data_IF_762129025291
#
_entry.id   IF_762129025291
#
_cell.length_a   1.000
_cell.length_b   1.000
_cell.length_c   1.000
_cell.angle_alpha   90.00
_cell.angle_beta   90.00
_cell.angle_gamma   90.00
#
_symmetry.space_group_name_H-M   'P 1'
#
loop_
_entity.id
_entity.type
_entity.pdbx_description
1 polymer ?
#
# COMPACT_ATOMS: atom_id res chain seq x y z
N UNK A 1 11.97 29.13 23.18
CA UNK A 1 13.13 29.74 22.89
C UNK A 1 13.53 29.58 21.04
N UNK A 2 12.93 30.34 20.36
CA UNK A 2 13.15 30.24 19.16
C UNK A 2 14.15 29.52 18.30
N UNK A 3 14.13 28.85 16.76
CA UNK A 3 14.95 28.24 15.49
C UNK A 3 16.31 29.25 16.29
N UNK A 4 17.53 28.33 16.33
CA UNK A 4 18.76 29.06 16.06
C UNK A 4 19.62 28.99 15.24
N UNK A 5 18.91 30.09 14.72
CA UNK A 5 19.86 30.95 13.45
C UNK A 5 21.20 31.01 13.34
N UNK A 6 22.08 30.43 13.17
CA UNK A 6 23.30 30.46 13.52
C UNK A 6 23.82 31.77 12.21
N UNK A 7 24.06 32.73 12.67
CA UNK A 7 24.97 34.24 12.21
C UNK A 7 26.40 33.67 11.56
N UNK A 8 26.21 33.33 10.16
CA UNK A 8 27.74 33.04 9.59
C UNK A 8 28.36 34.12 9.72
N UNK A 9 28.50 34.89 9.43
CA UNK A 9 28.99 36.20 9.18
C UNK A 9 28.20 37.36 9.99
N UNK A 10 28.83 38.43 10.72
CA UNK A 10 28.37 39.67 11.12
C UNK A 10 29.51 40.66 10.59
N UNK A 11 28.90 41.64 9.91
CA UNK A 11 29.54 42.66 9.09
C UNK A 11 29.04 44.23 9.80
N UNK A 12 30.28 44.61 10.39
CA UNK A 12 29.41 45.77 10.96
C UNK A 12 30.55 46.86 10.18
N UNK A 13 29.80 48.37 9.57
CA UNK A 13 30.72 49.09 9.21
C UNK A 13 30.48 50.36 9.58
N UNK A 14 31.67 51.43 9.56
CA UNK A 14 31.25 53.01 10.07
C UNK A 14 30.80 53.70 8.97
N UNK A 15 30.18 54.38 8.87
CA UNK A 15 30.14 55.32 7.95
C UNK A 15 30.51 56.82 8.38
N UNK A 16 31.20 57.31 7.82
CA UNK A 16 31.45 59.32 7.95
C UNK A 16 30.88 59.75 6.44
N UNK A 17 29.76 60.00 6.89
CA UNK A 17 29.64 61.13 5.76
C UNK A 17 29.61 62.69 5.46
N UNK A 18 29.90 62.74 4.77
CA UNK A 18 30.65 64.38 5.00
C UNK A 18 29.59 65.53 4.48
N UNK A 19 28.54 65.34 4.34
CA UNK A 19 27.68 66.28 4.38
C UNK A 19 25.97 65.17 4.69
N UNK A 20 25.03 66.36 5.56
CA UNK A 20 23.77 66.12 5.77
C UNK A 20 22.87 65.49 4.52
N UNK A 21 23.44 64.03 3.85
CA UNK A 21 22.05 63.32 3.36
C UNK A 21 21.47 62.22 3.96
N UNK A 22 20.87 62.42 3.75
CA UNK A 22 19.53 61.06 4.62
C UNK A 22 19.48 60.23 4.56
N UNK A 23 20.18 59.26 3.87
CA UNK A 23 20.37 57.75 3.36
C UNK A 23 21.46 57.33 2.83
N UNK A 24 22.70 56.19 3.83
CA UNK A 24 23.51 55.26 2.98
C UNK A 24 22.86 53.91 2.44
N UNK A 25 23.03 53.50 1.48
CA UNK A 25 22.88 52.40 1.08
C UNK A 25 24.03 51.37 0.58
N UNK A 26 23.64 50.71 1.62
CA UNK A 26 25.31 49.63 1.73
C UNK A 26 24.39 48.41 0.72
N UNK A 27 24.65 48.17 -0.45
CA UNK A 27 24.27 46.96 -1.28
C UNK A 27 25.30 46.01 -1.67
N UNK A 28 25.33 45.06 -0.49
CA UNK A 28 25.98 43.47 -0.84
C UNK A 28 25.16 42.63 -2.22
N UNK A 29 26.07 43.16 -3.65
CA UNK A 29 25.88 42.22 -4.61
C UNK A 29 27.05 41.15 -4.40
N UNK A 30 26.23 39.58 -4.98
CA UNK A 30 27.14 38.57 -5.25
C UNK A 30 27.99 38.06 -3.71
N UNK A 31 27.13 37.89 -2.78
CA UNK A 31 27.49 37.10 -1.54
C UNK A 31 27.45 35.98 -1.66
N UNK A 32 28.71 35.20 -2.27
CA UNK A 32 28.68 33.53 -2.48
C UNK A 32 29.68 33.04 -1.00
N UNK A 33 28.20 32.09 -0.59
CA UNK A 33 29.06 31.14 0.98
C UNK A 33 29.27 29.87 -0.07
N UNK A 34 31.10 28.89 0.18
CA UNK A 34 31.03 27.89 -0.22
C UNK A 34 31.59 27.54 0.69
N UNK A 35 30.74 25.90 0.84
CA UNK A 35 31.35 24.80 1.91
C UNK A 35 32.82 24.34 1.32
N UNK A 36 33.43 23.77 2.19
CA UNK A 36 35.18 23.75 2.24
C UNK A 36 35.42 22.75 0.35
N UNK A 37 34.34 22.13 0.10
CA UNK A 37 34.23 21.47 -1.51
C UNK A 37 33.76 22.22 -2.44
N UNK A 38 33.44 23.79 -2.52
CA UNK A 38 33.27 24.79 -3.46
C UNK A 38 31.99 24.85 -4.16
N UNK A 39 30.66 24.28 -3.18
CA UNK A 39 29.56 24.42 -3.31
C UNK A 39 29.16 25.25 -3.37
N UNK A 40 28.43 26.40 -4.39
CA UNK A 40 27.65 27.52 -3.67
C UNK A 40 26.73 26.94 -2.36
N UNK A 41 26.36 27.91 -1.22
CA UNK A 41 25.29 27.58 -0.42
C UNK A 41 24.61 28.98 -0.62
N UNK A 42 23.67 28.75 -0.70
CA UNK A 42 22.51 29.88 -1.01
C UNK A 42 22.16 30.64 0.42
N UNK A 43 22.33 31.44 0.39
CA UNK A 43 22.21 32.47 1.56
C UNK A 43 20.99 33.32 1.77
N UNK A 44 19.55 32.97 2.85
CA UNK A 44 18.58 34.27 2.70
C UNK A 44 19.41 35.66 3.66
N UNK A 45 18.66 36.46 3.35
CA UNK A 45 19.13 37.68 3.99
C UNK A 45 18.16 38.24 4.51
N UNK A 46 18.08 38.88 5.67
CA UNK A 46 16.63 39.48 6.55
C UNK A 46 16.87 40.74 7.25
N UNK A 47 16.93 41.70 7.15
CA UNK A 47 17.29 42.94 8.06
C UNK A 47 18.89 42.64 8.06
N UNK A 48 19.74 42.55 7.16
CA UNK A 48 21.46 43.03 7.31
C UNK A 48 21.63 41.32 7.79
N UNK A 49 20.84 40.26 8.27
CA UNK A 49 21.84 39.30 8.87
C UNK A 49 21.61 37.93 7.52
N UNK A 50 22.88 37.28 7.34
CA UNK A 50 22.89 35.98 6.79
C UNK A 50 21.98 34.74 7.10
N UNK A 51 21.49 33.91 6.95
CA UNK A 51 20.99 32.36 7.65
C UNK A 51 21.22 31.47 6.64
N UNK A 52 21.63 30.35 7.10
CA UNK A 52 21.81 29.42 6.12
C UNK A 52 20.56 27.85 7.01
N UNK A 53 19.64 28.14 5.96
CA UNK A 53 18.07 26.94 6.78
C UNK A 53 19.02 25.69 6.39
N UNK A 54 19.22 24.86 6.89
CA UNK A 54 19.53 23.61 6.94
C UNK A 54 18.55 22.64 6.31
N UNK A 55 18.60 21.91 5.00
CA UNK A 55 17.45 21.21 4.39
C UNK A 55 16.48 20.03 4.98
N UNK A 56 15.73 19.54 5.25
CA UNK A 56 15.22 18.65 6.26
C UNK A 56 16.03 16.83 5.11
N UNK A 57 16.35 16.42 5.95
CA UNK A 57 17.66 15.04 5.36
C UNK A 57 18.66 15.68 5.39
N UNK A 58 19.19 16.76 5.21
CA UNK A 58 20.61 17.30 5.51
C UNK A 58 21.33 17.06 6.93
N UNK A 59 21.68 15.88 6.96
CA UNK A 59 22.18 15.33 8.29
C UNK A 59 23.76 15.96 8.49
N UNK A 60 24.21 15.78 7.27
CA UNK A 60 25.89 15.71 7.48
C UNK A 60 26.61 17.49 7.47
N UNK A 61 25.19 18.20 6.93
CA UNK A 61 25.26 19.63 7.58
C UNK A 61 25.86 20.36 6.06
N UNK A 62 26.19 19.79 4.50
CA UNK A 62 26.91 20.26 3.18
C UNK A 62 25.93 20.69 2.70
N UNK A 63 24.62 21.20 2.95
CA UNK A 63 23.44 21.57 2.34
C UNK A 63 22.96 20.81 0.91
N UNK A 64 23.46 19.25 1.34
CA UNK A 64 22.70 18.64 0.14
C UNK A 64 21.90 17.52 0.88
N UNK A 65 21.24 17.14 0.24
CA UNK A 65 20.42 15.72 0.73
C UNK A 65 20.89 14.40 -0.42
N UNK A 66 22.21 13.90 0.35
CA UNK A 66 22.53 12.50 -0.56
C UNK A 66 22.60 11.43 0.02
N UNK A 67 23.77 10.13 -0.50
CA UNK A 67 23.58 9.41 0.30
C UNK A 67 24.59 9.27 1.44
N UNK A 68 25.06 10.15 1.72
CA UNK A 68 26.57 10.56 3.09
C UNK A 68 25.24 10.28 4.03
N UNK A 69 24.36 11.85 3.82
CA UNK A 69 23.47 12.18 4.98
C UNK A 69 22.20 10.35 5.10
N UNK A 70 21.66 9.67 4.28
CA UNK A 70 21.53 8.12 4.58
C UNK A 70 22.16 7.51 5.62
N UNK A 71 23.36 7.52 5.09
CA UNK A 71 24.44 6.72 5.75
C UNK A 71 24.28 7.26 7.53
N UNK A 72 23.92 8.75 7.67
CA UNK A 72 24.38 9.08 8.85
C UNK A 72 23.11 8.75 9.80
N UNK A 73 22.30 8.68 8.99
CA UNK A 73 20.23 8.35 9.42
C UNK A 73 20.94 6.92 10.36
N UNK A 74 20.83 5.83 9.01
CA UNK A 74 21.29 4.84 9.10
C UNK A 74 21.94 4.05 10.73
N UNK A 75 22.94 5.48 10.83
CA UNK A 75 23.85 5.04 12.16
C UNK A 75 23.20 5.01 13.27
N UNK A 76 22.31 6.26 13.21
CA UNK A 76 21.42 6.45 14.35
C UNK A 76 20.14 5.63 14.98
N UNK A 77 19.90 5.11 13.60
CA UNK A 77 18.80 3.85 13.85
C UNK A 77 19.28 2.67 14.67
N UNK A 78 20.82 2.29 14.19
CA UNK A 78 21.33 1.43 14.58
C UNK A 78 21.57 1.77 16.27
N UNK A 79 21.86 2.92 16.31
CA UNK A 79 22.35 3.47 17.78
C UNK A 79 23.75 3.88 17.77
N UNK A 80 24.41 3.72 16.73
CA UNK A 80 25.72 3.66 16.54
C UNK A 80 26.03 5.03 16.46
N UNK A 81 25.39 5.70 16.54
CA UNK A 81 25.59 7.37 16.40
C UNK A 81 24.31 7.97 17.33
N UNK A 82 24.50 9.08 17.74
CA UNK A 82 23.37 10.43 18.10
C UNK A 82 23.27 11.35 17.70
N UNK A 83 22.34 11.73 17.77
CA UNK A 83 22.11 12.98 17.63
C UNK A 83 21.71 14.06 18.03
N UNK A 84 22.87 15.03 18.42
CA UNK A 84 23.44 15.67 19.45
C UNK A 84 22.70 17.29 19.17
N UNK A 85 21.78 17.24 18.35
CA UNK A 85 20.97 18.51 18.75
C UNK A 85 19.35 18.17 18.11
N UNK A 86 18.50 18.82 18.70
CA UNK A 86 16.76 19.06 18.30
C UNK A 86 17.06 19.44 16.90
N UNK A 87 17.62 19.99 16.30
CA UNK A 87 17.70 20.63 14.98
C UNK A 87 18.16 19.40 13.99
N UNK A 88 18.89 18.70 14.67
CA UNK A 88 19.47 16.95 13.83
C UNK A 88 18.25 15.79 13.61
N UNK A 89 17.80 16.01 15.07
CA UNK A 89 16.24 15.39 15.39
C UNK A 89 15.50 15.77 14.19
N UNK A 90 14.95 17.12 14.15
CA UNK A 90 13.95 17.55 13.13
C UNK A 90 14.41 17.24 11.93
N UNK A 91 15.82 17.39 11.65
CA UNK A 91 16.37 17.07 9.83
C UNK A 91 16.32 15.78 9.79
N UNK A 92 16.40 14.62 11.21
CA UNK A 92 16.10 12.99 10.81
C UNK A 92 14.91 12.44 10.56
N UNK A 93 13.90 13.28 11.08
CA UNK A 93 12.31 13.21 11.46
C UNK A 93 12.11 13.51 10.21
N UNK A 94 12.15 13.19 9.02
CA UNK A 94 11.57 13.34 7.39
C UNK A 94 10.12 12.96 7.08
N UNK A 95 9.70 12.47 7.71
CA UNK A 95 8.38 11.98 7.69
C UNK A 95 7.53 12.73 8.77
N UNK A 96 7.90 13.59 9.99
CA UNK A 96 7.38 14.09 10.92
C UNK A 96 6.65 13.34 11.21
N UNK A 97 6.62 12.29 11.91
CA UNK A 97 6.27 11.73 12.68
C UNK A 97 6.39 11.74 14.67
N UNK A 98 7.61 12.31 14.74
CA UNK A 98 8.32 12.58 15.99
C UNK A 98 9.29 11.33 16.51
N UNK A 99 9.68 10.48 15.37
CA UNK A 99 10.38 9.36 15.54
C UNK A 99 11.68 9.05 14.90
N UNK A 100 12.59 9.55 15.02
CA UNK A 100 13.84 9.16 14.42
C UNK A 100 14.17 7.62 14.18
N UNK A 101 13.31 6.59 12.82
CA UNK A 101 13.80 4.85 13.09
C UNK A 101 13.34 4.73 11.13
N UNK A 102 13.06 3.65 11.36
CA UNK A 102 13.41 3.02 9.19
C UNK A 102 12.23 3.98 8.64
N UNK A 103 11.36 4.26 9.41
CA UNK A 103 10.42 4.65 8.24
C UNK A 103 10.81 6.30 8.02
N UNK A 104 11.77 6.84 7.90
CA UNK A 104 12.78 8.19 7.85
C UNK A 104 13.57 8.13 6.56
N UNK A 105 13.73 6.73 6.15
CA UNK A 105 14.78 5.95 5.14
C UNK A 105 13.86 6.74 4.26
N UNK A 106 13.07 6.37 3.31
CA UNK A 106 12.33 6.84 2.05
C UNK A 106 12.14 8.24 1.74
N UNK A 107 11.57 9.08 2.48
CA UNK A 107 11.95 10.40 2.65
C UNK A 107 13.35 11.13 2.73
N UNK A 108 14.22 10.09 2.72
CA UNK A 108 15.59 10.81 2.55
C UNK A 108 15.82 9.98 0.43
N UNK A 109 15.47 9.17 0.66
CA UNK A 109 15.58 8.28 -0.59
C UNK A 109 14.71 9.29 -2.08
N UNK A 110 13.57 9.79 -1.47
CA UNK A 110 13.03 10.33 -1.90
C UNK A 110 13.66 11.95 -2.27
N UNK A 111 14.07 12.72 -1.44
CA UNK A 111 15.04 13.80 -1.66
C UNK A 111 16.13 13.34 -2.63
N UNK A 112 17.22 12.46 -2.79
CA UNK A 112 18.12 11.86 -3.44
C UNK A 112 18.17 11.87 -4.69
N UNK A 113 16.58 11.51 -4.94
CA UNK A 113 16.55 10.97 -6.23
C UNK A 113 15.83 12.23 -7.30
N UNK A 114 15.72 13.09 -6.81
CA UNK A 114 15.49 14.56 -7.16
C UNK A 114 14.21 14.87 -7.73
N UNK A 115 13.52 14.08 -7.16
CA UNK A 115 11.92 13.91 -7.55
C UNK A 115 11.23 15.32 -6.89
N UNK A 116 11.74 16.77 -6.96
CA UNK A 116 10.52 17.48 -6.54
C UNK A 116 9.03 17.14 -7.39
N UNK A 117 8.49 16.48 -6.08
CA UNK A 117 6.78 16.33 -6.78
C UNK A 117 6.39 17.93 -6.94
N UNK A 118 6.00 17.81 -8.15
CA UNK A 118 5.37 19.05 -9.32
C UNK A 118 4.15 18.73 -8.46
N UNK A 119 3.82 18.84 -6.99
CA UNK A 119 2.23 18.56 -6.84
C UNK A 119 1.13 19.40 -7.18
N UNK A 120 0.17 18.35 -7.76
CA UNK A 120 -1.10 18.83 -8.43
C UNK A 120 -2.06 19.46 -7.05
N UNK A 121 -1.95 20.47 -6.59
CA UNK A 121 -2.85 21.28 -5.83
C UNK A 121 -4.42 20.75 -6.35
N UNK A 122 -5.00 19.69 -5.69
CA UNK A 122 -6.75 19.51 -5.97
C UNK A 122 -7.06 19.79 -4.77
N UNK A 123 -8.63 19.65 -5.33
CA UNK A 123 -9.39 19.20 -4.18
C UNK A 123 -9.91 17.32 -3.90
N UNK A 124 -8.97 16.98 -2.66
CA UNK A 124 -9.20 15.83 -2.62
C UNK A 124 -10.42 15.12 -2.78
N UNK A 125 -10.84 13.89 -3.23
CA UNK A 125 -11.41 12.94 -3.04
C UNK A 125 -11.48 11.65 -2.07
N UNK A 126 -12.73 11.76 -1.61
CA UNK A 126 -12.80 10.66 -0.35
C UNK A 126 -13.36 9.34 -1.29
N UNK A 127 -13.01 8.32 -0.58
CA UNK A 127 -13.57 7.17 -0.38
C UNK A 127 -13.99 6.24 0.37
N UNK A 128 -14.87 5.54 0.86
CA UNK A 128 -14.88 4.35 1.81
C UNK A 128 -13.96 3.51 1.54
N UNK A 129 -13.39 2.53 2.48
CA UNK A 129 -13.22 0.96 2.00
C UNK A 129 -13.59 -0.22 3.39
N UNK A 130 -13.79 -0.62 2.90
CA UNK A 130 -14.75 -1.78 3.28
C UNK A 130 -13.71 -3.19 3.15
N UNK A 131 -13.73 -4.25 3.98
CA UNK A 131 -12.93 -5.54 4.17
C UNK A 131 -13.90 -6.53 4.30
N UNK A 132 -14.34 -7.63 3.85
CA UNK A 132 -14.75 -8.90 4.01
C UNK A 132 -13.42 -9.73 4.61
N UNK A 133 -12.50 -9.70 4.83
CA UNK A 133 -11.29 -10.59 5.09
C UNK A 133 -10.60 -9.69 5.78
N UNK A 134 -9.64 -10.54 6.65
CA UNK A 134 -8.23 -9.65 7.40
C UNK A 134 -7.24 -9.21 6.37
N UNK A 135 -6.96 -8.06 6.71
CA UNK A 135 -6.30 -7.22 5.80
C UNK A 135 -4.88 -7.13 6.92
N UNK A 136 -3.79 -7.41 6.15
CA UNK A 136 -2.34 -7.26 6.93
C UNK A 136 -1.41 -6.10 6.34
N UNK A 137 -1.87 -5.95 5.13
CA UNK A 137 -1.27 -4.64 4.27
C UNK A 137 -2.07 -4.25 3.01
N UNK A 138 -1.47 -2.84 2.69
CA UNK A 138 -1.96 -2.64 1.03
C UNK A 138 -1.20 -1.72 0.88
N UNK A 139 -0.97 -1.99 -0.62
CA UNK A 139 -0.07 -0.60 -1.34
C UNK A 139 -1.23 0.19 -2.25
N UNK A 140 -1.21 1.55 -2.26
CA UNK A 140 -2.30 2.12 -3.17
C UNK A 140 -0.81 3.15 -4.21
N UNK A 141 -1.47 3.08 -5.69
CA UNK A 141 -0.38 3.79 -6.19
C UNK A 141 -1.49 4.77 -7.04
N UNK A 142 -0.94 6.10 -7.23
CA UNK A 142 -1.55 6.51 -7.91
C UNK A 142 -0.83 7.31 -9.33
N UNK A 143 -1.21 8.24 -10.04
CA UNK A 143 -0.21 9.21 -10.58
C UNK A 143 0.29 10.42 -10.15
N UNK A 144 0.33 11.52 -10.94
CA UNK A 144 0.89 12.21 -10.04
C UNK A 144 -0.49 12.98 -9.35
N UNK A 145 -0.32 12.89 -8.15
CA UNK A 145 -1.13 13.16 -7.09
C UNK A 145 -0.58 13.22 -5.08
N UNK A 146 -1.89 13.10 -4.86
CA UNK A 146 -1.66 12.72 -3.37
C UNK A 146 -2.55 11.85 -2.71
N UNK A 147 -1.87 10.70 -2.14
CA UNK A 147 -2.59 9.79 -1.50
C UNK A 147 -2.15 9.88 0.10
N UNK A 148 -3.42 9.82 0.95
CA UNK A 148 -4.15 9.88 2.13
C UNK A 148 -4.69 8.71 2.54
N UNK A 149 -3.93 7.92 3.64
CA UNK A 149 -4.69 6.58 4.21
C UNK A 149 -4.69 6.80 5.93
N UNK A 150 -5.49 6.74 6.23
CA UNK A 150 -5.68 6.49 7.69
C UNK A 150 -6.01 5.32 8.31
N UNK A 151 -5.96 4.57 9.18
CA UNK A 151 -6.59 3.51 9.94
C UNK A 151 -6.00 3.00 11.33
N UNK A 152 -6.37 3.02 12.06
CA UNK A 152 -5.98 2.66 13.66
C UNK A 152 -4.67 1.77 13.70
N UNK A 153 -4.85 0.21 12.80
CA UNK A 153 -4.29 -0.59 12.88
C UNK A 153 -2.89 -0.39 12.04
N UNK A 154 -3.00 0.76 10.96
CA UNK A 154 -1.90 1.07 10.22
C UNK A 154 -1.28 2.18 10.57
N UNK A 155 0.18 1.90 10.14
CA UNK A 155 1.18 3.38 9.81
C UNK A 155 1.34 3.38 8.44
N UNK A 156 1.22 4.50 7.71
CA UNK A 156 1.15 4.74 6.60
C UNK A 156 2.25 5.51 5.98
N UNK A 157 2.81 5.42 4.87
CA UNK A 157 3.84 5.73 4.23
C UNK A 157 3.83 6.30 3.09
N UNK A 158 4.35 7.32 2.18
CA UNK A 158 3.67 8.08 1.19
C UNK A 158 5.18 8.22 0.43
N UNK A 159 5.67 7.62 -0.47
CA UNK A 159 6.73 7.99 -1.43
C UNK A 159 6.56 8.59 -2.85
N UNK A 160 7.43 8.40 -3.73
CA UNK A 160 7.12 9.03 -5.32
C UNK A 160 7.88 7.64 -5.74
N UNK A 161 7.27 7.20 -6.58
CA UNK A 161 7.69 5.92 -7.55
C UNK A 161 9.07 6.66 -8.82
N UNK A 162 9.36 6.25 -9.46
CA UNK A 162 10.57 6.16 -10.63
C UNK A 162 9.66 7.30 -11.93
N UNK A 163 8.58 7.17 -11.61
CA UNK A 163 7.61 7.82 -13.29
C UNK A 163 6.75 8.75 -12.40
N UNK A 164 7.04 9.26 -11.12
CA UNK A 164 7.01 10.22 -10.43
C UNK A 164 5.17 9.76 -10.24
N UNK A 165 5.01 9.00 -9.90
CA UNK A 165 3.69 8.37 -9.21
C UNK A 165 3.52 8.64 -7.44
N UNK A 166 2.54 8.75 -7.28
CA UNK A 166 2.56 8.62 -5.56
C UNK A 166 2.04 7.45 -5.15
N UNK A 167 3.14 6.76 -4.80
CA UNK A 167 3.06 5.40 -3.72
C UNK A 167 3.05 5.44 -1.85
N UNK A 168 1.97 5.07 -1.67
CA UNK A 168 1.48 4.64 0.06
C UNK A 168 1.53 3.26 0.18
N UNK A 169 2.34 2.99 0.65
CA UNK A 169 2.71 2.08 1.43
C UNK A 169 1.87 1.68 3.15
N UNK A 170 0.77 0.97 3.57
CA UNK A 170 -0.04 0.80 4.85
C UNK A 170 0.50 -0.38 4.98
N UNK A 171 0.83 -0.35 6.43
CA UNK A 171 1.65 -1.64 6.98
C UNK A 171 1.26 -1.66 8.70
N UNK A 172 1.53 -2.65 9.40
CA UNK A 172 1.58 -2.97 10.45
C UNK A 172 3.20 -3.40 11.48
N UNK A 173 3.78 -2.39 11.89
CA UNK A 173 4.80 -2.84 12.58
C UNK A 173 5.05 -4.23 13.71
N UNK A 174 3.98 -3.74 14.76
CA UNK A 174 3.08 -4.94 15.75
C UNK A 174 2.74 -6.09 15.39
N UNK A 175 2.27 -6.09 13.37
CA UNK A 175 1.92 -7.60 12.76
C UNK A 175 0.50 -7.49 13.30
N UNK A 176 0.01 -6.37 13.93
CA UNK A 176 -1.82 -5.85 13.79
C UNK A 176 -2.17 -5.77 12.59
N UNK A 177 -3.76 -6.33 12.13
CA UNK A 177 -3.73 -6.66 11.14
C UNK A 177 -5.40 -5.94 11.35
N UNK A 178 -6.05 -5.68 10.09
CA UNK A 178 -7.11 -4.76 9.93
C UNK A 178 -8.51 -5.56 9.54
N UNK A 179 -9.13 -6.21 10.68
CA UNK A 179 -10.52 -7.49 10.60
C UNK A 179 -11.37 -6.24 9.73
N UNK A 180 -12.34 -7.74 9.51
CA UNK A 180 -13.86 -7.31 8.71
C UNK A 180 -14.71 -6.48 9.35
N UNK A 181 -14.76 -5.61 10.55
CA UNK A 181 -15.37 -5.22 11.33
C UNK A 181 -14.94 -3.36 10.95
N UNK A 182 -13.92 -2.96 10.63
CA UNK A 182 -12.84 -1.56 10.42
C UNK A 182 -13.46 -0.78 8.92
N UNK A 183 -14.06 0.77 8.91
CA UNK A 183 -13.92 1.33 8.09
C UNK A 183 -12.80 2.18 7.87
N UNK A 184 -12.30 2.14 6.77
CA UNK A 184 -11.15 3.18 6.90
C UNK A 184 -11.24 4.09 5.28
N UNK A 185 -11.13 5.12 4.99
CA UNK A 185 -11.14 6.32 4.33
C UNK A 185 -9.77 5.97 3.63
N UNK A 186 -9.63 6.17 2.21
CA UNK A 186 -8.55 6.83 1.35
C UNK A 186 -9.00 8.04 0.93
N UNK A 187 -7.94 9.29 0.74
CA UNK A 187 -8.13 10.46 0.15
C UNK A 187 -7.38 10.74 -1.05
N UNK A 188 -7.18 11.04 -1.98
CA UNK A 188 -6.58 11.38 -3.22
C UNK A 188 -7.07 12.58 -3.59
N UNK A 189 -5.76 13.07 -4.82
CA UNK A 189 -5.95 14.22 -5.46
C UNK A 189 -5.58 13.43 -6.56
N UNK A 190 -6.01 13.94 -7.78
CA UNK A 190 -5.76 13.58 -9.28
C UNK A 190 -6.39 11.60 -9.55
N UNK A 191 -5.59 11.01 -10.60
CA UNK A 191 -6.35 9.76 -10.54
C UNK A 191 -6.47 8.84 -9.62
N UNK A 192 -7.76 7.97 -10.13
CA UNK A 192 -8.35 7.28 -8.84
C UNK A 192 -6.83 6.16 -8.73
N UNK A 193 -6.64 5.83 -7.42
CA UNK A 193 -5.53 4.76 -6.77
C UNK A 193 -5.54 3.18 -7.08
N UNK A 194 -4.71 2.88 -7.94
CA UNK A 194 -4.67 1.10 -7.75
C UNK A 194 -4.50 0.57 -6.56
N UNK A 195 -4.83 0.22 -5.71
CA UNK A 195 -5.01 -0.99 -4.94
C UNK A 195 -4.11 -2.46 -4.37
N UNK A 196 -3.73 -2.49 -3.63
CA UNK A 196 -2.86 -4.21 -4.09
C UNK A 196 -3.10 -4.46 -2.51
N UNK A 197 -3.81 -5.27 -2.16
CA UNK A 197 -4.52 -5.47 -0.72
C UNK A 197 -3.70 -6.81 -0.41
N UNK A 198 -3.48 -7.53 1.41
CA UNK A 198 -2.94 -8.59 1.18
C UNK A 198 -3.63 -9.14 2.61
N UNK A 199 -3.61 -9.79 2.66
CA UNK A 199 -4.25 -11.09 3.73
C UNK A 199 -3.20 -11.42 4.22
N UNK A 200 -3.58 -12.59 5.60
CA UNK A 200 -2.79 -13.42 6.70
C UNK A 200 -1.91 -14.21 6.22
N UNK A 201 -1.63 -14.78 4.93
CA UNK A 201 -0.78 -15.43 4.26
C UNK A 201 -0.16 -14.55 3.34
N UNK A 202 0.24 -13.33 3.40
CA UNK A 202 0.69 -13.05 1.97
C UNK A 202 0.18 -12.66 0.69
N UNK A 203 -1.32 -13.65 0.99
CA UNK A 203 -1.97 -13.56 -0.25
C UNK A 203 -2.39 -12.38 -0.86
N UNK A 204 -2.31 -12.42 -2.29
CA UNK A 204 -3.05 -11.28 -3.04
C UNK A 204 -4.55 -11.24 -2.68
N UNK A 205 -5.19 -9.86 -2.04
CA UNK A 205 -6.70 -9.40 -2.47
C UNK A 205 -7.60 -9.34 -3.40
N UNK A 206 -8.75 -9.87 -3.88
CA UNK A 206 -9.50 -8.94 -4.64
C UNK A 206 -10.03 -7.37 -4.10
N UNK A 207 -9.34 -6.75 -5.35
CA UNK A 207 -10.08 -5.57 -4.56
C UNK A 207 -11.15 -4.72 -5.65
N UNK A 208 -12.05 -4.35 -5.63
CA UNK A 208 -13.17 -3.70 -6.67
C UNK A 208 -13.77 -2.22 -6.26
N UNK A 209 -13.94 -1.38 -7.06
CA UNK A 209 -14.07 -0.08 -7.44
C UNK A 209 -16.26 0.05 -7.25
N UNK A 210 -16.79 0.36 -6.52
CA UNK A 210 -18.22 0.85 -6.77
C UNK A 210 -18.25 2.16 -6.36
N UNK A 211 -19.33 2.85 -6.59
CA UNK A 211 -20.18 4.50 -5.72
C UNK A 211 -19.05 4.53 -4.52
N UNK A 212 -17.78 4.95 -5.09
CA UNK A 212 -16.88 5.70 -3.91
C UNK A 212 -16.36 5.07 -2.59
N UNK A 213 -16.53 3.55 -3.01
CA UNK A 213 -16.67 2.24 -1.97
C UNK A 213 -15.62 1.12 -2.96
N UNK A 214 -14.31 1.33 -1.86
CA UNK A 214 -13.49 0.43 -2.58
C UNK A 214 -13.43 -0.78 -1.45
N UNK A 215 -13.96 -2.00 -2.37
CA UNK A 215 -14.34 -3.22 -1.11
C UNK A 215 -13.07 -4.37 -1.66
N UNK A 216 -12.62 -4.54 -0.28
CA UNK A 216 -11.24 -5.44 -0.23
C UNK A 216 -12.12 -6.69 0.29
N UNK A 217 -11.64 -8.14 -0.62
CA UNK A 217 -12.49 -9.58 -0.83
C UNK A 217 -11.71 -10.49 -0.64
N UNK A 218 -11.88 -12.24 -0.13
CA UNK A 218 -11.36 -13.11 -0.57
C UNK A 218 -10.70 -13.06 -2.36
N UNK A 219 -9.85 -13.38 -2.85
CA UNK A 219 -9.61 -13.84 -4.16
C UNK A 219 -10.81 -14.95 -4.55
N UNK A 220 -11.33 -14.86 -5.57
CA UNK A 220 -12.10 -16.02 -5.94
C UNK A 220 -10.89 -17.00 -6.64
N UNK A 221 -10.77 -18.39 -5.94
CA UNK A 221 -10.29 -19.42 -6.26
C UNK A 221 -10.31 -19.96 -7.51
N UNK A 222 -9.55 -20.22 -8.21
CA UNK A 222 -9.63 -20.85 -9.50
C UNK A 222 -9.81 -22.22 -9.35
N UNK A 223 -11.71 -22.38 -10.21
CA UNK A 223 -11.97 -23.88 -9.69
C UNK A 223 -11.98 -24.64 -11.36
N UNK A 224 -11.87 -25.65 -11.64
CA UNK A 224 -12.14 -26.12 -12.47
C UNK A 224 -12.45 -28.07 -12.46
N UNK A 225 -14.08 -27.60 -12.90
CA UNK A 225 -14.44 -29.15 -12.88
C UNK A 225 -14.35 -29.80 -13.86
N UNK A 226 -13.93 -31.07 -13.45
CA UNK A 226 -13.64 -32.26 -14.73
C UNK A 226 -15.03 -32.88 -15.44
N UNK A 227 -15.18 -33.48 -16.27
CA UNK A 227 -16.14 -34.61 -16.40
C UNK A 227 -16.17 -35.53 -15.68
N UNK A 228 -17.24 -35.68 -15.10
CA UNK A 228 -17.38 -36.88 -14.19
C UNK A 228 -17.28 -38.48 -14.75
N UNK A 229 -16.96 -39.26 -14.13
CA UNK A 229 -16.47 -40.53 -14.91
C UNK A 229 -16.62 -41.68 -14.29
N UNK A 230 -17.55 -42.59 -14.70
CA UNK A 230 -17.76 -42.54 -16.18
C UNK A 230 -18.64 -41.98 -16.14
N UNK A 231 -19.59 -41.30 -17.70
CA UNK A 231 -20.53 -40.96 -18.19
C UNK A 231 -20.78 -41.53 -19.11
N UNK A 232 -22.10 -41.95 -19.31
CA UNK A 232 -23.19 -42.14 -18.79
C UNK A 232 -22.94 -43.18 -17.26
N UNK A 233 -23.52 -42.31 -15.72
CA UNK A 233 -23.14 -43.30 -14.89
C UNK A 233 -24.39 -44.35 -14.21
N UNK A 234 -23.98 -45.75 -13.72
CA UNK A 234 -24.75 -46.90 -13.93
C UNK A 234 -25.06 -46.42 -12.11
N UNK A 235 -24.07 -46.40 -11.51
CA UNK A 235 -24.63 -46.28 -10.43
C UNK A 235 -23.56 -45.39 -9.34
N UNK A 236 -22.64 -44.67 -9.69
CA UNK A 236 -21.43 -44.61 -9.04
C UNK A 236 -20.77 -43.41 -10.12
N UNK A 237 -20.12 -42.37 -10.07
CA UNK A 237 -19.25 -41.60 -10.99
C UNK A 237 -18.56 -40.31 -9.70
N UNK A 238 -17.01 -40.90 -10.38
CA UNK A 238 -15.78 -40.09 -9.68
C UNK A 238 -15.73 -38.60 -10.24
N UNK A 239 -16.12 -37.70 -9.35
CA UNK A 239 -16.04 -36.41 -9.78
C UNK A 239 -14.61 -35.30 -9.20
N UNK A 240 -13.95 -35.00 -10.33
CA UNK A 240 -12.65 -34.59 -10.09
C UNK A 240 -12.46 -32.95 -10.29
N UNK A 241 -11.70 -32.48 -9.63
CA UNK A 241 -11.96 -30.89 -10.17
C UNK A 241 -9.96 -30.31 -9.41
N UNK A 242 -9.76 -29.34 -9.84
CA UNK A 242 -8.77 -28.72 -9.17
C UNK A 242 -9.12 -27.44 -8.86
N UNK A 243 -8.98 -26.99 -7.44
CA UNK A 243 -8.74 -25.70 -6.52
C UNK A 243 -7.72 -25.62 -6.68
N UNK A 244 -7.54 -23.76 -6.55
CA UNK A 244 -6.12 -23.23 -6.31
C UNK A 244 -6.17 -23.01 -4.60
N UNK A 245 -7.33 -22.88 -4.39
CA UNK A 245 -7.62 -22.31 -2.56
C UNK A 245 -8.39 -23.97 -2.10
N UNK A 246 -7.73 -24.28 -0.43
CA UNK A 246 -8.52 -25.14 0.22
C UNK A 246 -9.67 -24.49 0.71
N UNK A 247 -10.57 -25.06 1.51
CA UNK A 247 -11.66 -24.83 2.20
C UNK A 247 -12.70 -25.59 1.99
N UNK A 248 -13.93 -25.11 2.13
CA UNK A 248 -15.24 -25.66 2.38
C UNK A 248 -15.59 -25.97 0.79
N UNK A 249 -16.27 -26.73 0.47
CA UNK A 249 -16.85 -27.38 -1.38
C UNK A 249 -18.16 -27.77 -0.95
N UNK A 250 -18.80 -27.70 -1.92
CA UNK A 250 -20.24 -28.44 -1.99
C UNK A 250 -20.30 -28.76 -3.16
N UNK A 251 -20.68 -30.03 -3.50
CA UNK A 251 -21.53 -30.77 -4.38
C UNK A 251 -23.13 -30.56 -4.65
N UNK A 252 -23.61 -30.10 -5.72
CA UNK A 252 -25.15 -30.16 -5.54
C UNK A 252 -25.43 -30.57 -7.07
N UNK A 253 -26.50 -31.19 -6.91
CA UNK A 253 -27.12 -32.08 -7.73
C UNK A 253 -28.59 -31.86 -8.12
N UNK A 254 -28.61 -30.73 -9.78
CA UNK A 254 -30.29 -30.54 -10.12
C UNK A 254 -30.30 -31.60 -11.21
N UNK A 255 -31.89 -31.57 -11.38
CA UNK A 255 -32.36 -32.32 -12.09
C UNK A 255 -33.14 -31.63 -13.57
N UNK A 256 -32.94 -31.73 -14.48
CA UNK A 256 -33.31 -31.02 -15.67
C UNK A 256 -34.51 -29.54 -15.71
N UNK A 257 -35.22 -30.01 -14.39
CA UNK A 257 -36.40 -28.83 -13.73
C UNK A 257 -35.74 -27.96 -13.25
N UNK A 258 -34.30 -27.85 -12.37
CA UNK A 258 -33.55 -27.23 -11.47
C UNK A 258 -33.72 -27.45 -10.23
N UNK A 259 -34.34 -28.52 -9.94
CA UNK A 259 -34.99 -28.82 -8.67
C UNK A 259 -33.49 -29.68 -7.84
N UNK A 260 -33.36 -29.32 -6.26
CA UNK A 260 -32.34 -29.70 -5.82
C UNK A 260 -32.47 -31.42 -5.38
N UNK A 261 -31.38 -32.33 -6.09
CA UNK A 261 -31.60 -34.02 -5.93
C UNK A 261 -30.87 -34.09 -4.66
N UNK A 262 -29.82 -33.67 -4.54
CA UNK A 262 -28.81 -34.12 -3.04
C UNK A 262 -27.56 -32.98 -3.72
N UNK A 263 -27.10 -32.74 -2.17
CA UNK A 263 -26.09 -31.73 -1.64
C UNK A 263 -25.03 -33.15 -0.74
N UNK A 264 -23.94 -32.82 -1.08
CA UNK A 264 -22.82 -33.06 -0.45
C UNK A 264 -21.52 -32.47 0.37
N UNK A 265 -21.43 -31.86 1.59
CA UNK A 265 -21.18 -30.74 1.78
C UNK A 265 -19.35 -31.26 1.94
N UNK A 266 -18.15 -31.11 1.66
CA UNK A 266 -16.98 -31.25 1.85
C UNK A 266 -15.77 -30.34 1.59
N UNK A 267 -14.68 -31.22 2.29
CA UNK A 267 -13.20 -29.89 2.11
C UNK A 267 -12.85 -30.26 0.84
N UNK A 268 -12.09 -28.80 0.20
CA UNK A 268 -11.34 -29.00 -0.95
C UNK A 268 -9.67 -29.04 -0.50
N UNK A 269 -9.22 -29.76 -0.76
CA UNK A 269 -8.00 -29.23 -0.64
C UNK A 269 -7.19 -28.12 -2.19
N UNK A 270 -6.03 -27.86 -1.88
CA UNK A 270 -5.12 -27.47 -3.01
C UNK A 270 -5.15 -28.33 -4.28
N UNK A 271 -4.91 -28.25 -5.13
CA UNK A 271 -4.69 -28.90 -6.44
C UNK A 271 -6.12 -29.70 -6.51
N UNK A 272 -5.53 -31.35 -7.44
CA UNK A 272 -6.63 -31.94 -8.15
C UNK A 272 -7.27 -32.57 -6.85
N UNK A 273 -8.45 -32.50 -6.67
CA UNK A 273 -9.40 -33.44 -5.46
C UNK A 273 -10.37 -34.45 -6.15
N UNK A 274 -10.71 -35.52 -5.77
CA UNK A 274 -11.95 -36.44 -6.55
C UNK A 274 -13.12 -36.99 -5.14
N UNK A 275 -13.66 -36.95 -5.74
CA UNK A 275 -15.29 -37.03 -4.56
C UNK A 275 -15.84 -38.42 -5.08
N UNK A 276 -16.08 -39.43 -4.87
CA UNK A 276 -17.58 -40.67 -5.15
C UNK A 276 -18.40 -40.12 -4.85
N UNK A 277 -19.46 -39.63 -6.33
CA UNK A 277 -20.89 -39.25 -6.21
C UNK A 277 -21.57 -40.48 -6.44
N UNK A 278 -22.80 -40.91 -5.86
CA UNK A 278 -23.52 -42.23 -5.82
C UNK A 278 -24.94 -41.38 -6.66
N UNK A 279 -25.38 -42.03 -7.69
CA UNK A 279 -26.58 -41.99 -7.81
C UNK A 279 -27.63 -42.10 -7.41
N UNK A 280 -28.19 -41.64 -6.14
CA UNK A 280 -29.14 -41.66 -5.22
C UNK A 280 -29.13 -40.54 -4.86
N UNK A 281 -30.70 -39.88 -4.46
CA UNK A 281 -31.09 -38.54 -3.95
C UNK A 281 -30.91 -38.53 -2.30
N UNK A 282 -31.13 -38.12 -1.86
CA UNK A 282 -30.96 -37.31 -0.06
C UNK A 282 -31.85 -38.40 0.98
N UNK A 283 -32.82 -39.17 0.63
CA UNK A 283 -33.18 -40.27 1.02
C UNK A 283 -32.80 -41.58 0.44
N UNK A 284 -31.96 -41.69 -0.50
CA UNK A 284 -31.37 -42.76 -0.55
C UNK A 284 -31.99 -43.88 -1.66
N UNK A 285 -32.76 -43.23 -2.54
CA UNK A 285 -33.18 -43.48 -3.50
C UNK A 285 -32.90 -43.51 -4.84
N UNK A 286 -32.82 -44.53 -5.65
CA UNK A 286 -31.54 -44.49 -7.31
C UNK A 286 -32.28 -43.75 -7.93
N UNK A 287 -31.71 -42.58 -8.50
CA UNK A 287 -32.24 -41.64 -9.60
C UNK A 287 -32.57 -42.62 -11.12
N UNK A 288 -33.48 -41.84 -11.59
CA UNK A 288 -33.68 -42.25 -12.35
C UNK A 288 -33.25 -41.76 -14.27
N UNK A 289 -33.29 -42.63 -14.95
CA UNK A 289 -32.42 -42.20 -15.86
C UNK A 289 -32.77 -41.20 -16.66
N UNK A 290 -31.99 -39.96 -17.10
CA UNK A 290 -32.12 -38.94 -17.26
C UNK A 290 -30.58 -38.07 -17.23
N UNK A 291 -30.99 -36.89 -17.44
CA UNK A 291 -29.77 -35.68 -17.75
C UNK A 291 -30.09 -35.01 -16.28
N UNK A 292 -28.81 -35.05 -15.45
CA UNK A 292 -28.41 -34.36 -14.77
C UNK A 292 -27.51 -33.26 -14.41
N UNK A 293 -27.40 -31.94 -13.86
CA UNK A 293 -25.94 -31.16 -13.52
C UNK A 293 -25.75 -31.19 -11.96
N UNK A 294 -24.52 -31.31 -12.52
CA UNK A 294 -23.45 -30.74 -10.96
C UNK A 294 -23.52 -29.76 -10.87
N UNK A 295 -23.56 -29.33 -9.85
CA UNK A 295 -22.37 -27.68 -9.19
C UNK A 295 -21.85 -27.57 -8.15
N UNK A 296 -20.58 -27.78 -8.45
CA UNK A 296 -19.67 -27.21 -7.69
C UNK A 296 -19.58 -25.96 -7.22
N UNK A 297 -19.25 -25.82 -5.65
CA UNK A 297 -19.19 -24.84 -5.38
C UNK A 297 -18.09 -24.65 -4.00
N UNK A 298 -17.19 -23.79 -4.24
CA UNK A 298 -15.55 -23.62 -3.44
C UNK A 298 -15.87 -21.82 -3.02
N UNK A 299 -14.37 -21.53 -2.10
CA UNK A 299 -14.81 -20.29 -1.91
C UNK A 299 -14.29 -18.88 -2.92
N UNK A 300 -15.50 -18.79 -3.16
CA UNK A 300 -15.95 -17.45 -3.95
C UNK A 300 -16.17 -17.95 -5.22
N UNK A 301 -16.35 -18.92 -6.12
CA UNK A 301 -15.93 -19.88 -7.08
C UNK A 301 -17.01 -21.32 -6.96
N UNK A 302 -17.72 -20.94 -8.58
CA UNK A 302 -18.28 -22.32 -8.64
C UNK A 302 -18.56 -22.55 -10.51
N UNK A 303 -18.55 -24.16 -10.74
CA UNK A 303 -18.20 -24.79 -11.85
C UNK A 303 -19.69 -25.99 -11.92
N UNK A 304 -20.23 -25.37 -13.31
CA UNK A 304 -20.99 -26.95 -13.30
C UNK A 304 -20.75 -27.86 -14.74
N UNK A 305 -21.30 -28.54 -14.40
CA UNK A 305 -21.17 -29.78 -15.28
C UNK A 305 -22.21 -30.57 -15.74
N UNK A 306 -22.63 -31.31 -16.93
CA UNK A 306 -23.70 -32.47 -17.03
C UNK A 306 -23.30 -33.63 -16.54
N UNK A 307 -24.24 -34.66 -16.19
CA UNK A 307 -23.86 -36.09 -16.31
C UNK A 307 -25.22 -36.96 -16.66
N UNK A 308 -25.10 -37.86 -17.30
CA UNK A 308 -26.44 -38.84 -17.50
C UNK A 308 -26.02 -40.01 -16.68
N UNK A 309 -27.58 -39.85 -16.42
CA UNK A 309 -27.61 -41.13 -14.93
C UNK A 309 -28.25 -42.08 -15.67
N UNK A 310 -27.95 -43.72 -15.76
CA UNK A 310 -28.60 -45.07 -16.43
C UNK A 310 -29.38 -45.32 -15.20
N UNK A 311 -30.77 -45.85 -14.98
CA UNK A 311 -31.06 -46.26 -13.75
C UNK A 311 -30.69 -48.05 -13.87
N UNK A 312 -31.07 -48.71 -12.79
CA UNK A 312 -31.01 -49.74 -12.87
C UNK A 312 -32.43 -50.77 -13.20
#
# INVERSE_FOLDING_TARGET
IGPSQSTILNLRFVVYPEFEADTITLSLSDVIAAGGNSNEIELMTENGTMTLDRRVGDLTGDNRVDVLDLIFLTEVILGVSELETIELFDLADCNSDNAVNVLDVPCFTDYILDSPSTVEFGVPEFWQVETTVTVRGFQLSTGRGHIYFDHPSFQSHTGTGLGGESILLAYSLDGSSWQPDGLATVAFVGEQPEIRAYGENNELLNVSYKDRVITISARPGKLRLLPPTPNPVRGSATVSFESDVEGPATLEVFDVQGALVRKDDFRAEVGLNQTSWIAKNETGRSLSSGVYFLRLKTQGSEATTRLVVVGE
#
